data_IF_316847169703
#
_entry.id   IF_316847169703
#
_cell.length_a   1.000
_cell.length_b   1.000
_cell.length_c   1.000
_cell.angle_alpha   90.00
_cell.angle_beta   90.00
_cell.angle_gamma   90.00
#
_symmetry.space_group_name_H-M   'P 1'
#
loop_
_entity.id
_entity.type
_entity.pdbx_description
1 polymer ?
#
# COMPACT_ATOMS: atom_id res chain seq x y z
N UNK A 1 -10.09 14.39 -19.88
CA UNK A 1 -8.80 13.97 -19.37
C UNK A 1 -8.71 15.09 -18.43
N UNK A 2 -8.63 14.40 -16.95
CA UNK A 2 -8.29 16.34 -16.06
C UNK A 2 -7.02 16.19 -16.30
N UNK A 3 -6.45 17.09 -16.15
CA UNK A 3 -4.96 17.80 -16.00
C UNK A 3 -4.48 17.98 -14.91
N UNK A 4 -3.23 17.37 -13.93
CA UNK A 4 -2.54 17.58 -12.94
C UNK A 4 -2.38 18.97 -12.67
N UNK A 5 -2.01 19.68 -14.20
CA UNK A 5 -1.87 21.09 -13.45
C UNK A 5 -2.92 22.03 -13.46
N UNK A 6 -3.69 21.47 -14.21
CA UNK A 6 -5.57 21.99 -13.83
C UNK A 6 -5.54 21.96 -12.47
N UNK A 7 -5.66 20.90 -11.89
CA UNK A 7 -6.02 20.53 -9.84
C UNK A 7 -5.06 21.65 -9.60
N UNK A 8 -3.91 21.22 -9.72
CA UNK A 8 -2.64 21.93 -8.85
C UNK A 8 -2.92 23.87 -8.90
N UNK A 9 -3.42 23.96 -9.70
CA UNK A 9 -3.47 25.74 -10.13
C UNK A 9 -4.90 26.20 -9.05
N UNK A 10 -5.64 24.79 -9.29
CA UNK A 10 -6.77 25.14 -8.23
C UNK A 10 -6.95 24.74 -6.46
N UNK A 11 -6.08 24.15 -6.59
CA UNK A 11 -5.83 23.62 -4.84
C UNK A 11 -4.71 23.95 -4.55
N UNK A 12 -3.48 24.36 -5.11
CA UNK A 12 -2.43 25.34 -4.17
C UNK A 12 -1.91 24.76 -3.36
N UNK A 13 -1.83 23.56 -3.01
CA UNK A 13 -1.26 22.58 -2.23
C UNK A 13 -0.88 21.06 -2.61
N UNK A 14 0.18 20.90 -2.53
CA UNK A 14 0.54 19.58 -3.50
C UNK A 14 -0.02 18.15 -2.66
N UNK A 15 -0.58 18.45 -0.84
CA UNK A 15 -1.20 17.54 -0.19
C UNK A 15 -2.70 17.40 -1.10
N UNK A 16 -3.37 18.66 -1.11
CA UNK A 16 -4.64 18.46 -1.91
C UNK A 16 -4.96 18.19 -2.96
N UNK A 17 -3.59 17.93 -3.66
CA UNK A 17 -3.43 17.50 -5.20
C UNK A 17 -3.19 16.04 -5.31
N UNK A 18 -2.47 15.73 -3.89
CA UNK A 18 -2.12 13.94 -4.32
C UNK A 18 -3.37 13.52 -3.32
N UNK A 19 -4.19 13.97 -2.22
CA UNK A 19 -5.43 13.34 -1.90
C UNK A 19 -6.53 13.31 -3.45
N UNK A 20 -7.04 14.18 -3.81
CA UNK A 20 -7.68 14.02 -5.62
C UNK A 20 -7.33 13.22 -6.12
N UNK A 21 -6.04 13.29 -6.86
CA UNK A 21 -5.72 12.08 -7.72
C UNK A 21 -5.64 10.78 -7.14
N UNK A 22 -5.19 10.46 -5.92
CA UNK A 22 -5.60 9.00 -4.95
C UNK A 22 -7.04 9.48 -5.07
N UNK A 23 -8.10 9.96 -4.81
CA UNK A 23 -9.44 9.43 -4.92
C UNK A 23 -10.25 9.52 -6.66
N UNK A 24 -9.04 9.75 -7.77
CA UNK A 24 -9.27 9.62 -8.97
C UNK A 24 -8.86 8.32 -9.07
N UNK A 25 -7.75 7.85 -9.03
CA UNK A 25 -7.42 6.54 -9.15
C UNK A 25 -8.23 5.25 -8.15
N UNK A 26 -8.68 5.89 -7.00
CA UNK A 26 -9.66 4.82 -6.40
C UNK A 26 -11.05 4.51 -7.50
N UNK A 27 -11.60 6.02 -7.78
CA UNK A 27 -12.75 5.98 -8.92
C UNK A 27 -12.69 4.73 -10.29
N UNK A 28 -11.03 5.41 -10.29
CA UNK A 28 -10.85 4.63 -12.09
C UNK A 28 -10.86 2.94 -11.80
N UNK A 29 -9.85 2.89 -10.29
CA UNK A 29 -10.24 1.41 -9.83
C UNK A 29 -11.01 0.57 -9.78
N UNK A 30 -12.33 1.31 -9.18
CA UNK A 30 -13.82 0.89 -8.89
C UNK A 30 -14.38 0.25 -10.64
N UNK A 31 -13.79 1.27 -11.43
CA UNK A 31 -14.35 1.16 -12.75
C UNK A 31 -13.55 -0.15 -13.58
N UNK A 32 -12.60 -0.67 -13.10
CA UNK A 32 -11.83 -1.48 -13.90
C UNK A 32 -10.91 -0.87 -14.23
N UNK A 33 -10.84 0.42 -14.90
CA UNK A 33 -9.84 1.32 -15.69
C UNK A 33 -8.56 1.09 -15.08
N UNK A 34 -7.49 0.37 -15.04
CA UNK A 34 -6.46 -0.49 -14.51
C UNK A 34 -5.43 0.84 -14.79
N UNK A 35 -5.34 0.88 -16.16
CA UNK A 35 -4.24 1.79 -16.33
C UNK A 35 -4.57 2.89 -16.41
N UNK A 36 -6.19 3.75 -16.24
CA UNK A 36 -6.06 5.33 -15.54
C UNK A 36 -5.49 5.17 -13.73
N UNK A 37 -6.34 4.15 -13.09
CA UNK A 37 -5.58 3.95 -11.87
C UNK A 37 -4.82 4.05 -11.35
N UNK A 38 -3.83 3.43 -12.45
CA UNK A 38 -2.56 3.69 -12.11
C UNK A 38 -1.61 4.95 -12.41
N UNK A 39 -1.92 5.70 -13.48
CA UNK A 39 -1.58 6.67 -13.89
C UNK A 39 -1.83 7.97 -12.54
N UNK A 40 -3.04 7.61 -11.81
CA UNK A 40 -3.29 8.16 -11.16
C UNK A 40 -2.83 8.18 -9.61
N UNK A 41 -2.32 7.13 -9.44
CA UNK A 41 -1.96 6.93 -8.52
C UNK A 41 -0.22 7.32 -8.11
N UNK A 42 0.44 7.05 -9.18
CA UNK A 42 1.56 7.11 -9.24
C UNK A 42 1.67 8.40 -9.26
N UNK A 43 1.09 9.49 -9.72
CA UNK A 43 0.80 11.14 -10.06
C UNK A 43 0.68 11.33 -8.40
N UNK A 44 -0.59 10.99 -7.89
CA UNK A 44 -0.39 11.20 -6.31
C UNK A 44 0.38 10.67 -5.60
N UNK A 45 1.05 9.56 -5.89
CA UNK A 45 2.61 9.70 -4.80
C UNK A 45 4.04 10.62 -5.39
N UNK A 46 3.76 11.36 -6.41
CA UNK A 46 5.04 11.91 -6.86
C UNK A 46 4.76 13.63 -5.65
N UNK A 47 3.16 13.92 -6.16
CA UNK A 47 3.07 14.80 -5.15
C UNK A 47 2.76 14.45 -3.60
N UNK A 48 2.72 13.60 -2.91
CA UNK A 48 2.86 12.92 -1.38
C UNK A 48 4.46 12.79 -1.07
N UNK A 49 5.04 12.83 -1.81
CA UNK A 49 6.34 12.19 -1.12
C UNK A 49 6.89 13.26 -0.72
N UNK A 50 6.58 14.51 -1.30
CA UNK A 50 7.54 15.69 -0.14
C UNK A 50 6.37 15.99 0.79
N UNK A 51 5.26 15.84 1.25
CA UNK A 51 4.41 15.93 2.28
C UNK A 51 5.19 15.57 3.68
N UNK A 52 4.94 16.27 4.66
CA UNK A 52 5.43 16.35 6.16
C UNK A 52 4.27 15.33 6.67
N UNK A 53 3.33 15.16 5.93
CA UNK A 53 2.11 14.31 6.42
C UNK A 53 2.08 12.80 5.79
N UNK A 54 2.95 12.24 6.09
CA UNK A 54 3.05 10.78 6.41
C UNK A 54 1.75 9.39 5.99
N UNK A 55 0.89 9.97 6.53
CA UNK A 55 -0.33 9.69 6.01
C UNK A 55 -0.78 9.76 4.62
N UNK A 56 -0.52 11.18 4.08
CA UNK A 56 -0.79 11.35 2.52
C UNK A 56 0.31 10.72 1.92
N UNK A 57 1.02 10.51 2.14
CA UNK A 57 2.34 9.82 1.49
C UNK A 57 2.11 8.09 1.15
N UNK A 58 1.08 7.70 2.40
CA UNK A 58 0.39 6.00 1.95
C UNK A 58 -0.50 5.90 1.39
N UNK A 59 -1.38 7.37 1.18
CA UNK A 59 -2.60 6.53 -0.12
C UNK A 59 -2.27 5.89 -0.76
N UNK A 60 -1.19 6.53 -1.58
CA UNK A 60 -0.89 6.21 -3.05
C UNK A 60 -0.59 4.64 -2.98
N UNK A 61 0.70 4.63 -2.07
CA UNK A 61 1.11 3.21 -1.50
C UNK A 61 0.42 1.88 -1.65
N UNK A 62 -0.89 2.56 -0.69
CA UNK A 62 -1.81 1.19 -0.64
C UNK A 62 -2.80 1.34 -1.89
N UNK A 63 -2.81 1.89 -2.49
CA UNK A 63 -3.62 2.17 -3.58
C UNK A 63 -3.02 1.41 -4.88
N UNK A 64 -1.53 1.73 -4.65
CA UNK A 64 -0.67 1.17 -5.95
C UNK A 64 -1.05 -0.60 -5.70
N UNK A 65 -0.76 -0.74 -4.34
CA UNK A 65 -0.34 -2.45 -3.64
C UNK A 65 -2.06 -3.12 -4.74
N UNK A 66 -3.32 -2.50 -4.09
CA UNK A 66 -4.33 -3.26 -4.22
C UNK A 66 -4.39 -3.36 -5.52
N UNK A 67 -3.99 -2.25 -6.53
CA UNK A 67 -3.97 -2.27 -7.84
C UNK A 67 -3.06 -3.25 -8.37
N UNK A 68 -2.15 -3.36 -8.38
CA UNK A 68 -1.17 -4.73 -8.48
C UNK A 68 -1.82 -5.79 -8.10
N UNK A 69 -2.08 -6.02 -6.79
CA UNK A 69 -2.77 -7.51 -6.59
C UNK A 69 -4.23 -7.49 -7.64
N UNK A 70 -5.07 -6.95 -7.59
CA UNK A 70 -6.30 -6.92 -8.65
C UNK A 70 -5.60 -7.43 -10.05
N UNK A 71 -4.74 -6.65 -10.12
CA UNK A 71 -3.62 -7.24 -11.48
C UNK A 71 -2.93 -7.99 -11.95
N UNK A 72 -2.65 -9.15 -10.27
CA UNK A 72 -1.94 -10.07 -10.54
C UNK A 72 -1.05 -10.36 -10.65
N UNK A 73 -0.13 -9.07 -10.30
CA UNK A 73 1.01 -8.38 -10.16
C UNK A 73 1.92 -8.75 -8.89
N UNK A 74 2.44 -9.62 -8.91
CA UNK A 74 2.01 -10.06 -7.23
C UNK A 74 3.54 -9.66 -6.64
N UNK A 75 5.08 -9.64 -7.52
CA UNK A 75 6.20 -9.35 -7.52
C UNK A 75 6.13 -7.63 -6.73
N UNK A 76 4.99 -6.69 -8.13
CA UNK A 76 4.80 -5.57 -7.76
C UNK A 76 4.07 -4.86 -6.34
N UNK A 77 2.98 -5.73 -6.13
CA UNK A 77 2.19 -5.62 -4.88
C UNK A 77 2.60 -5.84 -3.74
N UNK A 78 3.71 -6.93 -3.74
CA UNK A 78 4.43 -7.74 -2.53
C UNK A 78 5.56 -6.14 -2.14
N UNK A 79 6.16 -5.41 -2.85
CA UNK A 79 6.87 -4.21 -2.82
C UNK A 79 6.23 -3.05 -2.11
N UNK A 80 5.12 -2.45 -3.04
CA UNK A 80 4.07 -1.61 -2.52
C UNK A 80 3.61 -1.96 -0.87
N UNK A 81 3.35 -2.85 -1.10
CA UNK A 81 3.00 -3.61 0.98
C UNK A 81 3.96 -3.63 1.72
N UNK A 82 5.21 -3.84 1.09
CA UNK A 82 6.33 -3.80 2.15
C UNK A 82 6.27 -2.15 2.28
N UNK A 83 6.56 -1.25 1.26
CA UNK A 83 6.64 -0.08 1.89
C UNK A 83 5.96 0.36 2.57
N UNK A 84 4.27 0.41 2.07
CA UNK A 84 3.55 1.01 3.17
C UNK A 84 3.77 0.31 4.94
N UNK A 85 4.48 -0.90 4.61
CA UNK A 85 4.82 -1.59 6.10
C UNK A 85 5.22 -0.82 6.62
N UNK A 86 6.58 -0.79 5.82
CA UNK A 86 7.47 0.43 6.18
C UNK A 86 7.44 1.51 7.15
N UNK A 87 6.45 2.39 5.89
CA UNK A 87 5.92 3.71 6.43
C UNK A 87 5.04 4.04 7.72
N UNK A 88 3.63 3.01 7.55
CA UNK A 88 3.22 2.18 8.29
C UNK A 88 3.87 2.18 10.26
N UNK A 89 4.74 1.43 10.15
CA UNK A 89 5.53 1.58 10.89
C UNK A 89 6.45 2.84 11.61
N UNK A 90 6.92 3.85 10.96
CA UNK A 90 7.60 4.70 11.37
C UNK A 90 6.62 5.57 11.86
N UNK A 91 5.37 5.88 11.38
CA UNK A 91 4.44 6.46 11.82
C UNK A 91 3.73 6.09 12.88
N UNK A 92 3.75 4.44 13.05
CA UNK A 92 3.37 3.96 14.57
C UNK A 92 1.38 3.59 14.37
N UNK A 93 1.07 3.78 12.88
CA UNK A 93 0.02 3.69 12.50
C UNK A 93 -0.40 2.34 12.36
N UNK A 94 -1.72 1.40 13.73
CA UNK A 94 -1.79 0.29 13.69
C UNK A 94 -2.81 -0.03 12.40
N UNK A 95 -3.42 0.92 12.01
CA UNK A 95 -4.48 0.75 10.44
C UNK A 95 -3.69 0.30 9.43
N UNK A 96 -2.53 1.19 9.24
CA UNK A 96 -1.87 0.46 7.98
C UNK A 96 -1.32 -0.14 7.97
N UNK A 97 -0.67 -0.62 9.55
CA UNK A 97 0.08 -1.74 9.49
C UNK A 97 -0.69 -3.48 8.98
N UNK A 98 -2.10 -2.77 10.50
CA UNK A 98 -3.12 -3.82 9.26
C UNK A 98 -3.33 -4.07 8.19
N UNK A 99 -3.35 -2.97 7.09
CA UNK A 99 -3.64 -3.10 5.75
C UNK A 99 -2.50 -3.60 4.97
N UNK A 100 -1.59 -3.24 5.21
CA UNK A 100 -0.56 -3.69 4.94
C UNK A 100 -0.13 -5.04 4.44
N UNK A 101 -0.32 -5.73 6.19
CA UNK A 101 -0.20 -7.13 6.57
C UNK A 101 -1.08 -8.25 5.88
N UNK A 102 -2.60 -7.73 5.58
CA UNK A 102 -3.54 -8.19 5.15
C UNK A 102 -2.86 -8.57 3.07
N UNK A 103 -2.57 -7.09 2.75
CA UNK A 103 -1.84 -7.08 1.36
C UNK A 103 -0.81 -8.10 1.16
N UNK A 104 -0.46 -8.28 1.98
CA UNK A 104 1.42 -9.04 1.46
C UNK A 104 0.16 -10.79 1.89
N UNK A 105 -0.37 -10.93 2.87
CA UNK A 105 -0.96 -12.08 2.80
C UNK A 105 -1.93 -12.58 2.20
N UNK A 106 -2.67 -11.76 1.11
CA UNK A 106 -3.06 -12.23 -0.40
C UNK A 106 -2.17 -12.20 -1.09
N UNK A 107 -1.43 -11.76 -1.30
CA UNK A 107 -0.17 -12.08 -2.29
C UNK A 107 0.28 -13.15 -1.75
N UNK A 108 0.72 -13.55 -0.89
CA UNK A 108 1.53 -14.85 -0.25
C UNK A 108 0.37 -16.07 -1.04
N UNK A 109 -1.15 -15.88 -0.68
CA UNK A 109 -1.65 -16.91 -0.97
C UNK A 109 -1.89 -17.10 -2.55
N UNK A 110 -1.79 -16.20 -3.16
CA UNK A 110 -1.71 -15.86 -4.26
C UNK A 110 -0.66 -16.69 -5.45
N UNK A 111 0.62 -16.14 -4.86
CA UNK A 111 1.40 -16.85 -5.37
C UNK A 111 2.07 -18.70 -4.76
N UNK A 112 1.22 -18.78 -3.55
CA UNK A 112 1.45 -20.39 -3.20
C UNK A 112 0.30 -21.30 -3.79
N UNK A 113 0.01 -20.92 -4.83
CA UNK A 113 -0.96 -21.62 -5.83
C UNK A 113 -0.63 -21.68 -7.34
N UNK A 114 0.02 -22.69 -8.21
CA UNK A 114 -0.07 -23.99 -7.81
C UNK A 114 0.86 -24.53 -8.01
N UNK A 115 1.55 -25.47 -6.74
CA UNK A 115 1.95 -26.92 -6.63
C UNK A 115 3.37 -26.71 -6.10
N UNK A 116 3.84 -26.19 -5.00
CA UNK A 116 4.79 -26.34 -3.91
C UNK A 116 4.82 -26.65 -2.29
N UNK A 117 5.26 -27.02 -1.65
CA UNK A 117 4.88 -28.16 -0.64
C UNK A 117 4.86 -27.36 0.85
N UNK A 118 4.56 -28.04 1.69
CA UNK A 118 3.92 -27.75 3.20
C UNK A 118 4.95 -27.76 3.88
N UNK A 119 6.32 -27.40 3.44
CA UNK A 119 7.22 -26.95 4.71
C UNK A 119 7.34 -25.50 4.78
N UNK A 120 7.58 -24.96 3.29
CA UNK A 120 7.95 -23.57 3.32
C UNK A 120 6.45 -22.66 4.55
N UNK A 121 5.40 -23.25 4.29
CA UNK A 121 4.53 -22.88 5.38
C UNK A 121 4.76 -22.66 6.72
N UNK A 122 5.82 -24.01 7.00
CA UNK A 122 6.48 -24.00 8.54
C UNK A 122 7.17 -23.14 8.98
N UNK A 123 8.21 -22.55 7.62
CA UNK A 123 9.11 -21.37 8.26
C UNK A 123 8.74 -20.04 8.80
N UNK A 124 7.74 -19.98 7.69
CA UNK A 124 6.82 -18.47 8.25
C UNK A 124 5.82 -18.38 9.29
N UNK A 125 5.25 -19.39 10.29
CA UNK A 125 4.82 -19.45 11.16
C UNK A 125 5.53 -19.34 12.13
N UNK A 126 7.16 -19.50 11.84
CA UNK A 126 8.56 -19.51 13.30
C UNK A 126 8.19 -18.00 12.87
N UNK A 127 8.45 -17.10 11.63
CA UNK A 127 9.38 -15.41 11.63
C UNK A 127 7.65 -14.54 11.83
N UNK A 128 6.28 -15.04 11.89
CA UNK A 128 5.31 -14.32 12.11
C UNK A 128 5.46 -14.29 14.08
N UNK A 129 5.72 -15.83 14.61
CA UNK A 129 5.72 -15.79 16.24
C UNK A 129 6.54 -15.07 16.85
N UNK A 130 7.43 -14.73 15.91
CA UNK A 130 8.98 -14.16 16.75
C UNK A 130 8.28 -12.24 17.02
N UNK A 131 7.41 -11.62 15.65
CA UNK A 131 6.72 -10.92 15.53
C UNK A 131 6.33 -10.55 17.06
N UNK A 132 4.74 -11.41 17.00
CA UNK A 132 4.16 -11.68 18.16
C UNK A 132 4.31 -11.54 19.69
N UNK A 133 5.90 -12.16 19.85
CA UNK A 133 6.61 -12.04 21.34
C UNK A 133 7.61 -10.94 21.00
N UNK A 134 7.79 -9.89 20.36
CA UNK A 134 8.42 -8.79 20.89
C UNK A 134 7.18 -7.35 21.14
N UNK A 135 6.30 -8.15 20.70
CA UNK A 135 5.15 -7.08 21.39
C UNK A 135 4.74 -7.07 22.59
N UNK A 136 4.66 -8.33 23.17
CA UNK A 136 4.41 -8.62 24.41
C UNK A 136 4.77 -8.30 25.56
N UNK A 137 6.45 -7.79 24.96
CA UNK A 137 7.76 -7.34 26.07
C UNK A 137 7.78 -5.85 26.44
N UNK A 138 6.78 -5.11 26.00
CA UNK A 138 7.22 -3.53 25.59
C UNK A 138 6.39 -3.18 26.92
N UNK A 139 5.30 -3.56 27.28
CA UNK A 139 4.18 -3.36 28.08
C UNK A 139 4.36 -4.53 29.46
N UNK A 140 5.41 -3.96 30.21
CA UNK A 140 5.57 -4.50 31.95
C UNK A 140 6.63 -3.22 32.59
N UNK A 141 7.41 -2.76 32.32
CA UNK A 141 7.97 -2.24 33.82
C UNK A 141 7.46 -0.64 33.17
#
# INVERSE_FOLDING_TARGET
MLDVLAIRRDLGDDNDVATVLNSLGLLAHERKDYVAAEKYFREALEFSQQSADKEVQALPISGLGALALDCKQWAEARQWYEQELALAKEIGQVSLIASANYGLACVWEAESRPGMNVGAKFLLCFSISRITLTIEVVEIE
#
